data_IF_583683972351
#
_entry.id   IF_583683972351
#
_cell.length_a   1.000
_cell.length_b   1.000
_cell.length_c   1.000
_cell.angle_alpha   90.00
_cell.angle_beta   90.00
_cell.angle_gamma   90.00
#
_symmetry.space_group_name_H-M   'P 1'
#
loop_
_entity.id
_entity.type
_entity.pdbx_description
1 polymer ?
#
# COMPACT_ATOMS: atom_id res chain seq x y z
N UNK A 1 26.53 14.20 -22.29
CA UNK A 1 26.85 13.04 -21.41
C UNK A 1 25.71 12.85 -21.31
N UNK A 2 24.99 11.70 -21.80
CA UNK A 2 23.95 11.22 -21.33
C UNK A 2 23.93 10.22 -20.80
N UNK A 3 23.51 10.35 -18.72
CA UNK A 3 23.70 9.95 -17.84
C UNK A 3 22.54 8.22 -18.39
N UNK A 4 23.19 7.33 -18.79
CA UNK A 4 22.65 6.31 -19.10
C UNK A 4 22.30 5.81 -17.66
N UNK A 5 20.63 5.72 -17.73
CA UNK A 5 20.00 5.45 -16.78
C UNK A 5 19.60 4.02 -16.65
N UNK A 6 20.55 3.47 -15.60
CA UNK A 6 20.76 1.53 -15.46
C UNK A 6 19.04 1.65 -14.95
N UNK A 7 18.29 1.00 -15.83
CA UNK A 7 17.09 0.59 -15.24
C UNK A 7 17.08 -0.69 -14.88
N UNK A 8 16.18 -1.10 -13.43
CA UNK A 8 15.84 -2.02 -13.55
C UNK A 8 14.47 -2.83 -14.25
N UNK A 9 14.19 -3.86 -14.96
CA UNK A 9 12.92 -4.34 -15.12
C UNK A 9 12.48 -4.80 -14.06
N UNK A 10 11.34 -3.82 -13.33
CA UNK A 10 10.36 -4.03 -12.15
C UNK A 10 9.81 -5.62 -12.21
N UNK A 11 10.18 -6.41 -11.13
CA UNK A 11 9.34 -7.48 -10.91
C UNK A 11 8.18 -7.45 -11.81
N UNK A 12 6.95 -6.23 -11.79
CA UNK A 12 5.85 -6.35 -12.51
C UNK A 12 5.79 -6.00 -13.87
N UNK A 13 6.91 -6.08 -14.91
CA UNK A 13 7.38 -6.17 -15.91
C UNK A 13 6.94 -4.96 -16.91
N UNK A 14 6.37 -3.73 -15.73
CA UNK A 14 6.48 -2.32 -16.14
C UNK A 14 7.25 -1.38 -16.35
N UNK A 15 7.97 -0.29 -17.08
CA UNK A 15 8.67 1.09 -17.20
C UNK A 15 9.65 1.11 -16.14
N UNK A 16 10.73 1.28 -16.47
CA UNK A 16 12.22 1.55 -15.82
C UNK A 16 12.21 2.24 -14.46
N UNK A 17 12.66 1.38 -13.64
CA UNK A 17 12.48 1.99 -12.23
C UNK A 17 14.34 2.44 -11.70
N UNK A 18 14.61 3.32 -12.02
CA UNK A 18 16.18 3.78 -11.67
C UNK A 18 16.56 2.94 -10.05
N UNK A 19 17.52 2.91 -10.27
CA UNK A 19 18.58 2.29 -8.93
C UNK A 19 18.37 3.19 -7.51
N UNK A 20 18.36 4.96 -7.81
CA UNK A 20 18.42 5.07 -7.04
C UNK A 20 16.63 5.60 -6.47
N UNK A 21 15.95 5.23 -7.13
CA UNK A 21 14.11 4.75 -6.86
C UNK A 21 14.05 3.53 -5.87
N UNK A 22 15.08 2.71 -6.46
CA UNK A 22 14.65 1.42 -6.00
C UNK A 22 15.62 1.38 -4.63
N UNK A 23 16.47 1.94 -3.91
CA UNK A 23 17.26 2.24 -3.21
C UNK A 23 16.22 3.55 -2.20
N UNK A 24 15.72 4.07 -2.15
CA UNK A 24 14.67 4.81 -1.73
C UNK A 24 13.56 4.13 -1.22
N UNK A 25 12.87 3.56 -2.10
CA UNK A 25 11.62 2.36 -1.73
C UNK A 25 12.12 1.38 -0.92
N UNK A 26 13.48 0.80 -0.93
CA UNK A 26 13.61 -0.03 0.38
C UNK A 26 14.32 0.52 1.59
N UNK A 27 14.08 1.54 1.38
CA UNK A 27 14.64 2.40 2.98
C UNK A 27 13.16 3.33 3.29
N UNK A 28 11.90 3.45 2.73
CA UNK A 28 10.62 3.54 3.41
C UNK A 28 10.06 2.93 4.11
N UNK A 29 9.74 3.83 5.29
CA UNK A 29 8.35 2.86 6.32
C UNK A 29 7.69 2.10 5.27
N UNK A 30 6.42 1.02 5.79
CA UNK A 30 5.84 0.88 5.36
C UNK A 30 4.94 1.70 5.05
N UNK A 31 4.35 2.53 5.92
CA UNK A 31 3.17 3.95 5.89
C UNK A 31 4.14 5.00 4.67
N UNK A 32 5.23 5.33 5.07
CA UNK A 32 6.01 5.63 3.41
C UNK A 32 5.66 5.41 2.39
N UNK A 33 5.90 3.82 2.13
CA UNK A 33 5.89 3.27 0.75
C UNK A 33 4.47 3.20 0.58
N UNK A 34 3.40 3.20 1.54
CA UNK A 34 1.39 2.80 1.12
C UNK A 34 1.26 4.14 0.69
N UNK A 35 2.00 5.39 1.13
CA UNK A 35 2.23 7.10 0.42
C UNK A 35 2.26 7.20 -1.32
N UNK A 36 3.26 6.25 -1.55
CA UNK A 36 4.10 5.98 -2.95
C UNK A 36 2.92 5.75 -4.34
N UNK A 37 1.99 6.09 -4.58
CA UNK A 37 0.89 5.33 -5.79
C UNK A 37 2.23 4.29 -6.46
N UNK A 38 3.10 4.81 -7.09
CA UNK A 38 3.87 3.80 -7.75
C UNK A 38 4.78 2.97 -7.31
N UNK A 39 4.53 2.77 -5.99
CA UNK A 39 5.07 1.72 -5.17
C UNK A 39 4.60 0.80 -5.16
N UNK A 40 2.97 1.49 -4.33
CA UNK A 40 2.02 0.38 -4.11
C UNK A 40 1.60 -0.35 -5.57
N UNK A 41 1.41 0.06 -6.30
CA UNK A 41 1.34 -0.35 -7.39
C UNK A 41 1.90 -1.49 -7.91
N UNK A 42 3.26 -1.42 -7.97
CA UNK A 42 4.42 -2.75 -7.82
C UNK A 42 3.94 -3.43 -7.39
N UNK A 43 3.75 -3.20 -6.02
CA UNK A 43 2.99 -4.34 -4.89
C UNK A 43 1.88 -5.26 -5.43
N UNK A 44 0.93 -4.45 -5.44
CA UNK A 44 -0.44 -4.99 -6.36
C UNK A 44 -0.19 -5.50 -7.43
N UNK A 45 0.72 -5.34 -8.37
CA UNK A 45 0.99 -6.22 -9.51
C UNK A 45 2.16 -7.68 -8.98
N UNK A 46 2.57 -7.54 -7.70
CA UNK A 46 3.32 -8.36 -7.90
C UNK A 46 2.66 -9.75 -6.41
N UNK A 47 1.39 -9.31 -5.61
CA UNK A 47 0.78 -9.94 -4.90
C UNK A 47 -0.42 -10.52 -5.54
N UNK A 48 -0.88 -11.66 -5.40
CA UNK A 48 -2.01 -12.21 -6.09
C UNK A 48 -3.15 -11.97 -5.52
N UNK A 49 -4.55 -11.81 -6.44
CA UNK A 49 -4.82 -10.88 -6.03
C UNK A 49 -6.47 -11.39 -5.44
N UNK A 50 -6.30 -12.70 -5.03
CA UNK A 50 -6.76 -13.02 -3.60
C UNK A 50 -6.42 -12.85 -2.80
N UNK A 51 -5.34 -12.65 -2.45
CA UNK A 51 -4.57 -12.43 -1.54
C UNK A 51 -5.00 -11.37 -0.16
N UNK A 52 -4.87 -11.71 0.89
CA UNK A 52 -5.58 -10.32 1.91
C UNK A 52 -4.67 -9.42 2.32
N UNK A 53 -2.93 -9.33 1.53
CA UNK A 53 -2.30 -8.04 1.46
C UNK A 53 -2.96 -7.08 0.01
N UNK A 54 -4.04 -7.79 -1.01
CA UNK A 54 -4.51 -7.23 -1.68
C UNK A 54 -5.70 -6.35 -1.32
N UNK A 55 -6.77 -7.08 -0.17
CA UNK A 55 -7.96 -6.37 0.45
C UNK A 55 -7.41 -5.51 1.58
N UNK A 56 -6.10 -5.17 2.16
CA UNK A 56 -5.23 -4.60 3.21
C UNK A 56 -4.97 -3.18 2.09
N UNK A 57 -4.19 -3.92 1.21
CA UNK A 57 -4.31 -2.10 0.14
C UNK A 57 -5.39 -1.52 -0.39
N UNK A 58 -5.98 -2.18 -0.47
CA UNK A 58 -7.44 -1.32 -0.96
C UNK A 58 -8.31 -0.56 0.45
N UNK A 59 -8.19 -0.95 1.22
CA UNK A 59 -8.73 -1.06 2.68
C UNK A 59 -8.01 0.46 2.99
N UNK A 60 -6.92 0.41 2.72
CA UNK A 60 -5.80 1.97 3.11
C UNK A 60 -5.96 2.80 2.10
N UNK A 61 -6.47 2.35 0.91
CA UNK A 61 -6.43 3.30 -0.42
C UNK A 61 -7.92 4.23 0.42
N UNK A 62 -9.04 2.75 0.30
CA UNK A 62 -10.19 3.63 0.60
C UNK A 62 -9.96 4.75 1.59
N UNK A 63 -9.23 4.24 3.07
CA UNK A 63 -9.73 4.54 3.76
C UNK A 63 -9.02 6.48 4.01
N UNK A 64 -8.23 6.58 3.28
CA UNK A 64 -7.09 7.64 2.67
C UNK A 64 -7.64 8.22 1.47
N UNK A 65 -8.79 7.88 1.00
CA UNK A 65 -9.48 8.68 0.09
C UNK A 65 -10.65 9.49 0.56
N UNK A 66 -11.41 8.30 1.53
CA UNK A 66 -12.10 9.31 2.75
C UNK A 66 -12.21 10.33 3.44
N UNK A 67 -10.44 10.40 3.71
CA UNK A 67 -9.70 11.61 4.52
C UNK A 67 -9.63 12.87 3.61
N UNK A 68 -10.14 12.69 2.37
CA UNK A 68 -10.04 14.24 1.44
C UNK A 68 -10.74 14.15 0.49
N UNK A 69 -12.31 13.90 1.23
CA UNK A 69 -13.77 14.12 0.36
C UNK A 69 -14.51 13.96 1.41
N UNK A 70 -15.57 14.48 1.35
CA UNK A 70 -16.72 14.26 2.27
C UNK A 70 -17.61 13.15 2.10
N UNK A 71 -17.67 12.36 2.97
CA UNK A 71 -18.48 11.04 3.27
C UNK A 71 -19.87 10.81 2.50
N UNK A 72 -20.23 10.42 1.78
CA UNK A 72 -21.63 9.92 2.25
C UNK A 72 -22.14 8.45 2.54
N UNK A 73 -22.10 8.82 3.70
CA UNK A 73 -22.23 7.42 5.00
C UNK A 73 -23.23 6.42 4.66
N UNK A 74 -24.56 7.42 3.59
CA UNK A 74 -25.61 6.39 2.84
C UNK A 74 -25.33 5.57 2.21
N UNK A 75 -24.12 6.05 0.59
CA UNK A 75 -23.81 5.37 -0.17
C UNK A 75 -23.66 3.31 0.47
N UNK A 76 -23.75 2.46 -0.97
CA UNK A 76 -23.51 1.35 -0.91
C UNK A 76 -21.84 1.70 -0.64
N UNK A 77 -21.21 1.76 -0.97
CA UNK A 77 -19.60 2.26 -1.26
C UNK A 77 -18.87 2.25 0.53
N UNK A 78 -19.57 3.12 0.83
CA UNK A 78 -19.25 3.05 2.50
C UNK A 78 -19.49 1.93 3.61
N UNK A 79 -20.85 1.48 3.25
CA UNK A 79 -21.39 0.29 3.63
C UNK A 79 -20.45 -0.97 3.29
N UNK A 80 -19.86 -1.06 1.97
CA UNK A 80 -19.03 -2.05 1.59
C UNK A 80 -17.42 -1.54 2.19
N UNK A 81 -17.44 -0.30 2.30
CA UNK A 81 -15.76 -0.42 3.30
C UNK A 81 -16.20 -0.41 4.93
N UNK A 82 -16.96 -0.59 5.13
CA UNK A 82 -17.24 -0.74 6.79
C UNK A 82 -16.99 -2.11 6.96
N UNK A 83 -17.96 -3.01 6.59
CA UNK A 83 -18.07 -4.46 6.05
C UNK A 83 -16.79 -4.99 5.89
N UNK A 84 -15.90 -4.25 5.50
CA UNK A 84 -14.58 -4.40 4.93
C UNK A 84 -13.28 -4.47 6.09
N UNK A 85 -14.11 -3.82 7.38
CA UNK A 85 -13.14 -3.64 8.55
C UNK A 85 -13.16 -4.78 9.57
N UNK A 86 -11.87 -4.59 10.21
CA UNK A 86 -12.19 -5.05 11.44
C UNK A 86 -13.43 -4.50 12.49
N UNK A 87 -14.15 -5.19 12.93
CA UNK A 87 -15.40 -5.66 13.91
C UNK A 87 -15.48 -4.25 14.58
N UNK A 88 -13.90 -3.95 15.19
CA UNK A 88 -13.42 -2.65 16.40
C UNK A 88 -13.66 -1.13 15.70
N UNK A 89 -12.75 -1.60 14.34
CA UNK A 89 -12.40 -0.15 13.80
C UNK A 89 -14.12 0.11 13.05
N UNK A 90 -15.09 -0.88 12.71
CA UNK A 90 -16.40 -1.02 12.22
C UNK A 90 -17.18 0.23 13.04
N UNK A 91 -17.30 -0.50 14.39
CA UNK A 91 -17.45 -0.14 15.41
C UNK A 91 -17.39 1.34 15.73
N UNK A 92 -15.96 1.72 15.57
CA UNK A 92 -15.59 2.72 16.34
C UNK A 92 -15.56 3.99 14.67
N UNK A 93 -16.09 3.59 13.73
CA UNK A 93 -15.58 4.31 12.55
C UNK A 93 -17.50 4.83 12.70
N UNK A 94 -18.21 3.99 12.97
CA UNK A 94 -19.85 4.35 12.79
C UNK A 94 -20.17 5.12 13.72
N UNK A 95 -19.85 5.28 15.17
CA UNK A 95 -19.90 6.05 16.46
C UNK A 95 -19.15 6.86 16.66
N UNK A 96 -18.04 7.22 15.49
CA UNK A 96 -17.44 8.35 16.00
C UNK A 96 -17.51 9.40 15.79
N UNK A 97 -18.13 11.00 16.37
CA UNK A 97 -17.97 12.04 15.76
C UNK A 97 -16.89 12.81 14.62
N UNK A 98 -15.65 12.30 15.06
CA UNK A 98 -14.58 12.19 14.18
C UNK A 98 -14.01 11.30 13.35
N UNK A 99 -14.91 10.83 12.18
CA UNK A 99 -14.34 9.90 11.40
C UNK A 99 -13.12 9.82 10.98
N UNK A 100 -12.23 11.29 10.52
CA UNK A 100 -11.25 11.25 9.95
C UNK A 100 -10.11 10.66 11.29
N UNK A 101 -10.57 10.88 12.64
CA UNK A 101 -9.09 10.45 13.55
C UNK A 101 -9.41 8.56 13.14
N UNK A 102 -10.76 7.90 13.28
CA UNK A 102 -10.68 6.98 12.97
C UNK A 102 -10.17 5.85 11.53
N UNK A 103 -10.56 7.01 10.35
CA UNK A 103 -9.64 6.55 8.98
C UNK A 103 -7.96 6.61 9.12
N UNK A 104 -7.45 7.44 10.55
CA UNK A 104 -6.27 7.51 10.50
C UNK A 104 -5.84 6.24 11.35
N UNK A 105 -6.80 5.74 12.14
CA UNK A 105 -6.19 4.29 12.96
C UNK A 105 -6.74 3.16 11.90
N UNK A 106 -7.56 3.04 10.85
CA UNK A 106 -7.97 1.47 9.73
C UNK A 106 -6.47 2.22 8.86
N UNK A 107 -6.18 3.50 8.53
CA UNK A 107 -4.40 3.74 7.66
C UNK A 107 -3.70 2.73 8.32
N UNK A 108 -3.27 2.92 9.92
CA UNK A 108 -1.98 2.41 10.60
C UNK A 108 -2.45 1.00 10.74
N UNK A 109 -3.40 0.48 10.95
CA UNK A 109 -4.09 -0.57 11.27
C UNK A 109 -3.35 -2.11 10.48
N UNK A 110 -4.00 -0.94 8.95
CA UNK A 110 -4.22 -2.10 8.07
C UNK A 110 -2.66 -2.25 7.16
N UNK A 111 -2.07 -0.36 7.81
CA UNK A 111 -0.21 -0.87 6.91
C UNK A 111 0.55 -2.06 7.83
N UNK A 112 -0.06 -2.01 9.33
CA UNK A 112 0.84 -3.08 10.24
C UNK A 112 0.84 -4.39 9.64
N UNK A 113 -0.26 -4.45 9.39
CA UNK A 113 -0.94 -6.17 8.61
C UNK A 113 -0.49 -6.47 7.30
N UNK A 114 0.05 -5.40 6.59
CA UNK A 114 0.48 -5.29 5.56
C UNK A 114 2.09 -5.92 5.65
N UNK A 115 2.98 -4.71 6.52
CA UNK A 115 3.97 -4.95 6.99
C UNK A 115 4.35 -6.29 7.93
N UNK A 116 3.74 -6.91 8.04
CA UNK A 116 4.01 -8.20 8.86
C UNK A 116 3.43 -9.32 7.74
N UNK A 117 2.62 -9.22 6.52
CA UNK A 117 2.19 -10.39 5.45
C UNK A 117 3.75 -10.94 4.67
N UNK A 118 2.75 -11.75 4.13
CA UNK A 118 4.21 -12.65 3.96
C UNK A 118 4.29 -12.08 2.29
N UNK A 119 3.37 -11.50 1.99
CA UNK A 119 3.45 -11.04 0.44
C UNK A 119 4.59 -9.96 0.40
N UNK A 120 4.16 -9.07 1.50
CA UNK A 120 5.06 -7.80 1.64
C UNK A 120 6.38 -8.05 1.91
N UNK A 121 6.55 -9.17 2.95
CA UNK A 121 7.88 -9.09 3.33
C UNK A 121 8.98 -10.26 1.45
N UNK A 122 8.01 -11.18 1.00
CA UNK A 122 8.41 -11.61 -0.29
C UNK A 122 8.76 -10.59 -1.49
N UNK A 123 8.22 -9.99 -1.30
CA UNK A 123 8.23 -8.76 -2.08
C UNK A 123 9.73 -7.70 -2.38
N UNK A 124 9.63 -7.33 -0.70
CA UNK A 124 10.67 -6.37 -0.15
C UNK A 124 11.89 -7.06 -0.36
N UNK A 125 11.91 -8.85 -0.02
CA UNK A 125 13.38 -9.50 0.23
C UNK A 125 13.41 -9.72 -1.76
N UNK A 126 12.72 -9.82 -2.68
CA UNK A 126 12.31 -10.18 -3.91
C UNK A 126 13.40 -8.61 -4.66
N UNK A 127 12.79 -7.55 -4.49
CA UNK A 127 13.44 -6.41 -4.58
C UNK A 127 14.77 -6.27 -4.33
N UNK A 128 15.28 -6.51 -2.62
CA UNK A 128 17.01 -6.17 -2.55
C UNK A 128 17.42 -7.21 -3.18
N UNK A 129 17.11 -8.16 -3.86
CA UNK A 129 17.57 -9.60 -4.52
C UNK A 129 17.97 -9.10 -5.84
N UNK A 130 17.37 -8.46 -6.63
CA UNK A 130 17.07 -7.47 -8.18
C UNK A 130 18.18 -6.50 -7.63
N UNK A 131 18.26 -5.92 -7.03
CA UNK A 131 18.90 -4.32 -6.49
C UNK A 131 20.33 -5.22 -6.27
N UNK A 132 20.79 -5.93 -5.54
CA UNK A 132 21.62 -6.63 -5.57
C UNK A 132 22.63 -7.22 -6.86
N UNK A 133 21.91 -7.90 -7.37
CA UNK A 133 22.45 -8.72 -8.63
C UNK A 133 22.70 -7.77 -9.91
N UNK A 134 21.76 -6.93 -9.61
CA UNK A 134 22.13 -5.97 -11.27
C UNK A 134 23.36 -4.97 -10.33
N UNK A 135 23.45 -4.53 -9.31
CA UNK A 135 24.13 -3.50 -8.92
C UNK A 135 25.34 -3.96 -8.08
N UNK A 136 25.61 -4.91 -7.93
CA UNK A 136 27.19 -5.55 -7.04
C UNK A 136 28.06 -5.28 -8.02
#
# INVERSE_FOLDING_TARGET
MSKVVECIKCICGCNEVTRDRIKELLNKTVHGFLNDEAAVDMLRKYVPKESNTHKYIAIVQQAKHYQTIEIDKSSDEWEDFVDSLLEDLAEELEESSDSNAVLEKVVLEYSRRIDKSTDFKNFNSNLRDKYKQRFR
#
